data_IF_891981505099
#
_entry.id   IF_891981505099
#
_cell.length_a   1.000
_cell.length_b   1.000
_cell.length_c   1.000
_cell.angle_alpha   90.00
_cell.angle_beta   90.00
_cell.angle_gamma   90.00
#
_symmetry.space_group_name_H-M   'P 1'
#
loop_
_entity.id
_entity.type
_entity.pdbx_description
1 polymer ?
#
# COMPACT_ATOMS: atom_id res chain seq x y z
N UNK A 1 12.97 -11.54 13.65
CA UNK A 1 12.26 -11.67 12.31
C UNK A 1 10.87 -11.00 12.52
N UNK A 2 9.89 -11.58 13.25
CA UNK A 2 8.53 -10.98 13.14
C UNK A 2 8.42 -9.22 12.98
N UNK A 3 8.74 -8.87 14.37
CA UNK A 3 8.97 -7.18 14.38
C UNK A 3 9.53 -6.73 13.00
N UNK A 4 10.63 -7.14 12.39
CA UNK A 4 11.75 -6.80 11.40
C UNK A 4 11.00 -6.49 10.07
N UNK A 5 10.30 -7.91 9.91
CA UNK A 5 10.05 -8.12 8.23
C UNK A 5 8.92 -7.27 7.81
N UNK A 6 7.71 -6.46 8.46
CA UNK A 6 7.18 -5.52 7.92
C UNK A 6 7.33 -4.39 7.56
N UNK A 7 8.77 -3.86 8.57
CA UNK A 7 9.52 -2.72 8.48
C UNK A 7 10.54 -2.62 6.73
N UNK A 8 10.96 -4.33 6.70
CA UNK A 8 12.18 -4.27 5.58
C UNK A 8 10.94 -4.26 4.26
N UNK A 9 9.75 -5.37 4.54
CA UNK A 9 8.90 -5.20 3.17
C UNK A 9 8.12 -3.68 2.79
N UNK A 10 8.29 -2.64 3.86
CA UNK A 10 7.42 -1.51 3.58
C UNK A 10 8.78 -0.57 3.06
N UNK A 11 10.14 -0.72 3.61
CA UNK A 11 11.29 0.13 2.47
C UNK A 11 11.14 -0.28 1.44
N UNK A 12 11.49 -1.81 0.81
CA UNK A 12 11.18 -2.39 -0.21
C UNK A 12 10.34 -2.14 -1.19
N UNK A 13 8.81 -2.09 -0.51
CA UNK A 13 7.64 -1.58 -1.75
C UNK A 13 7.95 0.13 -2.12
N UNK A 14 8.25 0.79 -1.17
CA UNK A 14 9.30 2.47 -1.74
C UNK A 14 9.96 1.82 -2.84
N UNK A 15 11.32 1.27 -2.26
CA UNK A 15 12.13 1.28 -3.21
C UNK A 15 11.67 0.83 -4.57
N UNK A 16 10.90 -0.30 -4.64
CA UNK A 16 9.87 -1.10 -6.15
C UNK A 16 9.35 0.10 -6.69
N UNK A 17 8.43 0.52 -5.99
CA UNK A 17 7.13 1.67 -6.46
C UNK A 17 8.69 3.14 -7.27
N UNK A 18 9.77 3.05 -6.81
CA UNK A 18 10.56 4.54 -6.88
C UNK A 18 11.31 3.61 -8.42
N UNK A 19 11.77 2.85 -8.54
CA UNK A 19 11.63 2.18 -9.64
C UNK A 19 10.77 1.92 -10.90
N UNK A 20 10.01 1.77 -10.59
CA UNK A 20 8.93 1.50 -11.76
C UNK A 20 8.21 2.87 -12.13
N UNK A 21 8.30 3.73 -11.13
CA UNK A 21 8.05 5.23 -11.56
C UNK A 21 9.09 5.99 -12.39
N UNK A 22 9.99 5.47 -12.48
CA UNK A 22 11.35 6.26 -12.74
C UNK A 22 11.62 5.18 -14.17
N UNK A 23 11.03 4.14 -14.36
CA UNK A 23 11.00 3.57 -15.71
C UNK A 23 9.64 4.24 -16.36
N UNK A 24 9.04 4.51 -16.21
CA UNK A 24 7.97 5.13 -16.75
C UNK A 24 7.74 6.66 -17.23
N UNK A 25 9.20 6.84 -16.77
CA UNK A 25 9.79 8.48 -17.29
C UNK A 25 8.81 9.37 -16.53
N UNK A 26 8.60 8.98 -15.62
CA UNK A 26 7.68 9.78 -14.53
C UNK A 26 8.40 9.86 -13.16
N UNK A 27 8.62 11.15 -12.67
CA UNK A 27 9.18 11.81 -11.60
C UNK A 27 8.85 10.67 -10.41
N UNK A 28 9.86 9.79 -9.52
CA UNK A 28 9.24 9.17 -8.66
C UNK A 28 8.53 9.56 -7.52
N UNK A 29 9.29 10.98 -7.34
CA UNK A 29 9.35 11.43 -5.73
C UNK A 29 7.86 11.88 -5.84
N UNK A 30 7.32 13.16 -6.83
CA UNK A 30 6.08 13.01 -7.09
C UNK A 30 4.94 12.73 -7.44
N UNK A 31 5.40 10.94 -8.54
CA UNK A 31 4.43 9.64 -8.37
C UNK A 31 4.72 9.36 -6.86
N UNK A 32 5.14 9.30 -6.01
CA UNK A 32 4.71 8.85 -4.47
C UNK A 32 4.15 9.46 -3.89
N UNK A 33 4.19 10.93 -3.66
CA UNK A 33 3.29 11.80 -2.83
C UNK A 33 1.89 12.39 -3.72
N UNK A 34 1.75 11.97 -4.94
CA UNK A 34 0.74 12.04 -5.39
C UNK A 34 -0.16 10.60 -5.26
N UNK A 35 0.32 9.49 -4.90
CA UNK A 35 -0.37 8.18 -4.87
C UNK A 35 -0.39 8.15 -3.28
N UNK A 36 0.17 8.36 -2.58
CA UNK A 36 0.42 8.17 -1.33
C UNK A 36 -0.40 9.35 -0.21
N UNK A 37 -0.15 10.43 -0.94
CA UNK A 37 -0.13 12.02 0.30
C UNK A 37 -1.68 12.72 -0.55
N UNK A 38 -1.70 12.71 -1.64
CA UNK A 38 -2.79 13.25 -2.52
C UNK A 38 -4.37 12.43 -2.16
N UNK A 39 -4.20 11.22 -1.76
CA UNK A 39 -6.01 10.76 -1.23
C UNK A 39 -5.89 11.06 -0.42
N UNK A 40 -5.11 11.51 0.61
CA UNK A 40 -5.58 11.29 2.40
C UNK A 40 -5.92 12.78 2.39
N UNK A 41 -5.29 13.80 1.66
CA UNK A 41 -5.71 15.41 1.44
C UNK A 41 -6.98 15.91 1.46
N UNK A 42 -7.90 15.26 0.61
CA UNK A 42 -9.30 15.17 0.15
C UNK A 42 -10.03 13.97 0.82
N UNK A 43 -11.25 14.14 1.07
CA UNK A 43 -12.44 13.09 1.94
C UNK A 43 -13.11 12.51 0.59
N UNK A 44 -13.11 12.92 -0.62
CA UNK A 44 -13.68 11.93 -1.20
C UNK A 44 -12.72 11.17 -2.19
N UNK A 45 -11.30 11.36 -1.84
CA UNK A 45 -9.84 10.73 -1.81
C UNK A 45 -9.57 9.64 -0.84
N UNK A 46 -10.26 9.69 0.18
CA UNK A 46 -9.99 8.97 1.56
C UNK A 46 -11.96 8.24 1.35
N UNK A 47 -12.53 8.33 0.33
CA UNK A 47 -13.63 7.22 0.41
C UNK A 47 -13.16 6.63 -0.80
N UNK A 48 -12.42 7.03 -2.10
CA UNK A 48 -11.36 5.92 -3.20
C UNK A 48 -11.13 4.92 -2.74
N UNK A 49 -9.66 5.81 -1.65
CA UNK A 49 -8.82 4.37 -1.03
C UNK A 49 -9.32 3.59 -0.23
N UNK A 50 -10.54 3.30 0.98
CA UNK A 50 -11.58 2.86 1.13
C UNK A 50 -11.97 1.84 0.25
N UNK A 51 -12.68 2.41 -0.84
CA UNK A 51 -13.37 1.17 -1.76
C UNK A 51 -12.86 0.27 -2.17
N UNK A 52 -10.82 1.00 -2.58
CA UNK A 52 -9.99 -0.04 -3.61
C UNK A 52 -9.72 -1.06 -2.13
N UNK A 53 -9.32 -0.78 -0.68
CA UNK A 53 -8.62 -1.33 0.29
C UNK A 53 -9.58 -2.18 0.63
N UNK A 54 -10.93 -1.82 0.56
CA UNK A 54 -12.12 -3.53 1.47
C UNK A 54 -11.95 -4.48 1.01
N UNK A 55 -11.96 -5.09 -0.40
CA UNK A 55 -11.66 -6.20 -0.75
C UNK A 55 -10.79 -6.96 -0.31
N UNK A 56 -9.48 -6.37 -0.17
CA UNK A 56 -7.72 -6.78 0.11
C UNK A 56 -8.04 -7.23 1.90
N UNK A 57 -8.61 -5.63 2.49
CA UNK A 57 -8.63 -6.05 3.99
C UNK A 57 -9.71 -7.72 4.33
N UNK A 58 -11.14 -7.31 3.67
CA UNK A 58 -11.52 -8.42 3.84
C UNK A 58 -11.03 -10.17 3.60
N UNK A 59 -10.08 -10.00 2.31
CA UNK A 59 -9.35 -11.48 2.07
C UNK A 59 -8.34 -11.53 3.28
N UNK A 60 -7.66 -10.65 3.56
CA UNK A 60 -6.60 -10.72 4.74
C UNK A 60 -7.61 -10.98 6.26
N UNK A 61 -8.55 -10.58 6.41
CA UNK A 61 -9.49 -11.04 7.96
C UNK A 61 -9.74 -12.59 8.08
N UNK A 62 -10.36 -12.92 6.78
CA UNK A 62 -11.31 -14.28 6.38
C UNK A 62 -9.71 -15.35 6.30
N UNK A 63 -8.43 -14.89 5.71
CA UNK A 63 -6.91 -15.52 6.34
C UNK A 63 -6.83 -15.85 7.70
N UNK A 64 -7.22 -14.48 8.52
CA UNK A 64 -6.78 -14.72 9.83
C UNK A 64 -7.50 -15.69 10.71
N UNK A 65 -8.71 -15.41 10.46
CA UNK A 65 -10.02 -16.77 10.88
C UNK A 65 -9.22 -18.32 10.42
N UNK A 66 -9.19 -18.35 9.38
CA UNK A 66 -8.29 -19.55 8.91
C UNK A 66 -7.18 -20.19 9.43
N UNK A 67 -6.37 -19.41 9.55
CA UNK A 67 -4.96 -19.72 10.42
C UNK A 67 -5.43 -19.83 12.31
N UNK A 68 -6.65 -19.45 12.34
CA UNK A 68 -6.66 -19.17 13.61
C UNK A 68 -7.28 -20.73 14.15
N UNK A 69 -7.87 -21.10 13.20
CA UNK A 69 -8.72 -22.48 13.53
C UNK A 69 -7.56 -23.49 13.25
N UNK A 70 -6.43 -23.42 12.91
CA UNK A 70 -5.41 -24.54 12.92
C UNK A 70 -4.71 -24.69 14.14
#
# INVERSE_FOLDING_TARGET
MIYSSPLIAVILTFLSGMILFSALGVNAFDAIYTFFISPISDLSGLAELFVKATPLVLIAVGLSFGFRAN
#
